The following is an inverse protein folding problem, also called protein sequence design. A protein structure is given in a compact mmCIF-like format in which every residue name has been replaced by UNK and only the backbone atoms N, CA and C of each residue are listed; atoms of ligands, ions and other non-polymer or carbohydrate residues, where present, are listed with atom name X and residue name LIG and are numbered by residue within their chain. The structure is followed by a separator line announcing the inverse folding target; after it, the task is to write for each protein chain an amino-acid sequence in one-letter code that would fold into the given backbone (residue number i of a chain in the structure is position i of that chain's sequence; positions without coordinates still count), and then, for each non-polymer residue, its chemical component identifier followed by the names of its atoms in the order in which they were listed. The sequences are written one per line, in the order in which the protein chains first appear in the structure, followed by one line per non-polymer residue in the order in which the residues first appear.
data_IF_353623786277
#
_entry.id   IF_353623786277
#
_cell.length_a   1.000
_cell.length_b   1.000
_cell.length_c   1.000
_cell.angle_alpha   90.00
_cell.angle_beta   90.00
_cell.angle_gamma   90.00
#
_symmetry.space_group_name_H-M   'P 1'
#
loop_
_entity.id
_entity.type
_entity.pdbx_description
1 polymer ?
#
# COMPACT_ATOMS: atom_id res chain seq x y z
N UNK A 1 -29.74 -29.02 -30.78
CA UNK A 1 -28.46 -29.81 -31.59
C UNK A 1 -27.29 -28.61 -31.20
N UNK A 2 -26.36 -28.90 -30.67
CA UNK A 2 -25.50 -27.63 -30.44
C UNK A 2 -24.07 -28.09 -30.90
N UNK A 3 -24.33 -27.14 -31.84
CA UNK A 3 -23.30 -26.80 -32.64
C UNK A 3 -21.68 -26.82 -32.26
N UNK A 4 -20.99 -28.29 -32.26
CA UNK A 4 -19.83 -28.34 -31.63
C UNK A 4 -18.67 -27.73 -32.21
N UNK A 5 -18.84 -27.42 -33.85
CA UNK A 5 -17.56 -26.81 -34.28
C UNK A 5 -17.68 -25.72 -33.87
N UNK A 6 -17.78 -24.90 -33.23
CA UNK A 6 -17.46 -23.28 -32.66
C UNK A 6 -17.16 -22.93 -30.97
N UNK A 7 -17.06 -24.64 -30.36
CA UNK A 7 -16.70 -24.69 -29.02
C UNK A 7 -14.92 -24.39 -29.02
N UNK A 8 -14.38 -24.76 -30.06
CA UNK A 8 -12.70 -24.11 -29.83
C UNK A 8 -12.52 -22.78 -29.89
N UNK A 9 -13.12 -22.10 -30.91
CA UNK A 9 -13.00 -20.85 -31.04
C UNK A 9 -13.51 -20.13 -29.85
N UNK A 10 -14.86 -20.47 -29.38
CA UNK A 10 -15.03 -19.84 -27.87
C UNK A 10 -14.55 -19.65 -26.52
N UNK A 11 -13.96 -21.45 -26.65
CA UNK A 11 -13.04 -21.73 -25.56
C UNK A 11 -11.63 -20.45 -25.95
N UNK A 12 -11.03 -20.48 -26.98
CA UNK A 12 -9.88 -19.56 -27.15
C UNK A 12 -10.40 -18.64 -26.79
N UNK A 13 -11.49 -17.90 -27.17
CA UNK A 13 -11.44 -16.38 -27.36
C UNK A 13 -11.76 -16.28 -25.69
N UNK A 14 -12.57 -17.33 -24.54
CA UNK A 14 -12.53 -17.05 -23.59
C UNK A 14 -11.21 -17.49 -22.63
N UNK A 15 -10.26 -17.74 -23.21
CA UNK A 15 -9.03 -17.78 -22.37
C UNK A 15 -8.21 -16.68 -22.38
N UNK A 16 -8.62 -16.46 -23.71
CA UNK A 16 -7.40 -14.66 -23.98
C UNK A 16 -8.15 -14.09 -23.25
N UNK A 17 -9.57 -13.74 -22.96
CA UNK A 17 -10.45 -12.97 -22.09
C UNK A 17 -9.68 -12.86 -20.79
N UNK A 18 -9.91 -14.32 -19.99
CA UNK A 18 -8.85 -14.41 -18.73
C UNK A 18 -7.81 -14.12 -18.45
N UNK A 19 -6.75 -14.41 -19.67
CA UNK A 19 -5.54 -14.13 -19.29
C UNK A 19 -5.12 -12.01 -19.38
N UNK A 20 -6.12 -11.99 -20.55
CA UNK A 20 -6.01 -10.25 -20.66
C UNK A 20 -6.74 -9.77 -19.03
N UNK A 21 -7.59 -10.65 -18.46
CA UNK A 21 -8.10 -9.96 -17.19
C UNK A 21 -7.43 -10.16 -15.56
N UNK A 22 -6.34 -11.39 -15.76
CA UNK A 22 -5.16 -11.58 -15.03
C UNK A 22 -4.01 -10.35 -15.32
N UNK A 23 -3.72 -10.15 -16.00
CA UNK A 23 -2.85 -9.32 -16.48
C UNK A 23 -3.05 -8.01 -16.10
N UNK A 24 -4.40 -7.45 -16.57
CA UNK A 24 -5.06 -6.15 -16.05
C UNK A 24 -5.01 -6.23 -14.55
N UNK A 25 -5.70 -7.18 -13.87
CA UNK A 25 -5.59 -7.36 -12.31
C UNK A 25 -3.98 -7.41 -11.60
N UNK A 26 -3.01 -7.99 -12.43
CA UNK A 26 -2.00 -7.88 -11.71
C UNK A 26 -0.94 -6.50 -11.69
N UNK A 27 -1.53 -6.30 -12.94
CA UNK A 27 -1.09 -4.65 -13.40
C UNK A 27 -1.52 -3.63 -12.21
N UNK A 28 -2.90 -3.69 -11.88
CA UNK A 28 -3.45 -2.49 -10.75
C UNK A 28 -3.03 -2.97 -9.07
N UNK A 29 -2.49 -4.50 -9.00
CA UNK A 29 -2.29 -5.18 -7.95
C UNK A 29 -0.55 -4.02 -7.82
N UNK A 30 0.12 -4.32 -8.73
CA UNK A 30 1.34 -3.20 -8.68
C UNK A 30 1.62 -1.81 -8.36
N UNK A 31 0.58 -1.75 -9.25
CA UNK A 31 0.29 0.13 -8.89
C UNK A 31 -0.27 0.37 -7.61
N UNK A 32 -1.04 -0.02 -7.06
CA UNK A 32 -1.33 -0.30 -5.39
C UNK A 32 -0.47 -0.46 -4.43
N UNK A 33 0.28 -1.32 -4.75
CA UNK A 33 1.24 -2.02 -3.97
C UNK A 33 2.30 -0.81 -4.42
N UNK A 34 2.46 0.08 -5.08
CA UNK A 34 3.56 0.93 -5.40
C UNK A 34 2.90 2.35 -4.62
N UNK A 35 1.92 2.98 -4.51
CA UNK A 35 1.05 3.53 -3.59
C UNK A 35 1.31 3.31 -2.35
N UNK A 36 0.59 2.10 -1.94
CA UNK A 36 1.12 1.48 -0.53
C UNK A 36 2.47 2.31 0.38
N UNK A 37 3.63 1.63 -0.58
CA UNK A 37 4.77 1.70 -0.13
C UNK A 37 5.16 3.13 0.02
N UNK A 38 4.88 4.08 -0.97
CA UNK A 38 5.47 5.29 -1.06
C UNK A 38 4.42 6.50 -0.16
N UNK A 39 3.42 5.99 0.24
CA UNK A 39 2.26 6.03 1.37
C UNK A 39 3.13 6.00 2.84
N UNK A 40 3.14 4.89 2.88
CA UNK A 40 3.67 4.41 4.29
C UNK A 40 5.50 5.35 4.17
N UNK A 41 6.05 5.49 3.39
CA UNK A 41 7.38 6.44 3.38
C UNK A 41 7.02 7.95 3.76
N UNK A 42 5.79 8.30 3.48
CA UNK A 42 5.41 9.28 4.15
C UNK A 42 5.12 9.11 5.89
N UNK A 43 4.25 8.43 5.68
CA UNK A 43 3.91 8.45 7.27
C UNK A 43 5.07 8.15 8.09
N UNK A 44 5.45 7.38 7.60
CA UNK A 44 7.59 6.90 8.72
C UNK A 44 7.88 8.47 8.71
N UNK A 45 8.20 9.39 7.79
CA UNK A 45 8.92 10.50 7.72
C UNK A 45 8.28 11.44 8.67
N UNK A 46 6.88 11.44 8.73
CA UNK A 46 5.92 11.71 9.75
C UNK A 46 6.22 11.84 10.93
N UNK A 47 6.21 10.49 11.59
CA UNK A 47 6.33 9.94 12.31
C UNK A 47 7.38 9.58 13.40
N UNK A 48 8.60 8.88 12.59
CA UNK A 48 9.91 8.89 12.84
C UNK A 48 11.01 9.69 12.29
N UNK A 49 11.81 10.29 13.10
CA UNK A 49 13.37 11.01 13.01
C UNK A 49 13.79 10.67 11.95
N UNK A 50 14.17 8.88 11.72
CA UNK A 50 14.56 8.70 10.48
C UNK A 50 13.98 7.21 10.23
N UNK A 51 13.01 7.20 8.62
CA UNK A 51 12.23 6.25 8.54
C UNK A 51 12.96 4.94 8.26
N UNK A 52 13.96 4.65 8.43
CA UNK A 52 14.52 3.99 8.09
C UNK A 52 14.70 2.82 9.57
N UNK A 53 14.63 3.33 10.35
CA UNK A 53 14.44 2.53 12.04
C UNK A 53 13.18 2.16 11.80
N UNK A 54 12.19 1.97 10.89
CA UNK A 54 11.37 1.34 11.01
C UNK A 54 11.59 0.02 10.72
N UNK A 55 12.04 0.17 9.85
CA UNK A 55 12.46 -1.53 8.88
C UNK A 55 13.48 -2.00 10.14
N UNK A 56 14.44 -1.33 10.67
CA UNK A 56 15.53 -1.75 11.34
C UNK A 56 14.84 -2.44 12.95
N UNK A 57 13.73 -2.17 13.52
CA UNK A 57 13.18 -2.78 14.59
C UNK A 57 11.47 -3.39 14.66
N UNK A 58 11.16 -3.50 13.16
CA UNK A 58 9.79 -3.78 12.77
C UNK A 58 10.27 -4.92 11.18
N UNK A 59 9.73 -6.16 11.97
CA UNK A 59 9.11 -7.12 10.56
C UNK A 59 8.10 -6.15 9.51
N UNK A 60 8.78 -5.77 8.90
CA UNK A 60 7.64 -5.04 7.67
C UNK A 60 6.75 -6.63 7.07
N UNK A 61 7.57 -7.46 7.29
CA UNK A 61 6.67 -8.88 6.39
C UNK A 61 5.11 -9.24 7.09
N UNK A 62 5.44 -9.17 8.18
CA UNK A 62 4.36 -9.34 9.52
C UNK A 62 3.10 -8.39 9.28
N UNK A 63 3.68 -7.56 8.50
CA UNK A 63 2.78 -6.01 8.13
C UNK A 63 1.64 -6.12 6.91
N UNK A 64 2.37 -7.26 6.40
CA UNK A 64 0.94 -7.94 5.17
C UNK A 64 0.06 -8.90 5.31
N UNK A 65 -0.95 -8.60 4.82
CA UNK A 65 -2.01 -9.39 4.95
C UNK A 65 -1.54 -11.13 3.66
N UNK A 66 -2.84 -11.69 3.83
CA UNK A 66 -2.67 -13.06 2.95
C UNK A 66 -2.11 -12.42 1.84
N UNK A 67 -3.50 -11.91 0.95
CA UNK A 67 -3.03 -11.04 -0.03
C UNK A 67 -1.96 -10.01 -0.58
N UNK A 68 -0.98 -10.29 0.58
CA UNK A 68 0.13 -9.18 0.31
C UNK A 68 0.18 -7.92 0.43
N UNK A 69 -0.92 -7.02 0.77
CA UNK A 69 -1.66 -6.27 0.56
C UNK A 69 -0.57 -5.77 2.56
N UNK A 70 -0.10 -3.65 2.25
CA UNK A 70 -0.12 -3.42 3.98
C UNK A 70 -1.34 -3.09 4.72
N UNK A 71 -1.56 -3.83 5.50
CA UNK A 71 -2.82 -3.48 6.94
C UNK A 71 -2.38 -2.29 7.67
N UNK A 72 -2.68 -1.02 7.17
CA UNK A 72 -2.57 -0.17 7.94
C UNK A 72 -2.79 0.16 9.46
N UNK A 73 -3.97 -0.09 9.95
CA UNK A 73 -4.56 -0.53 11.21
C UNK A 73 -3.07 -1.42 12.34
N UNK A 74 -2.71 -2.72 11.92
CA UNK A 74 -1.22 -3.06 12.30
C UNK A 74 0.01 -2.20 11.95
N UNK A 75 0.03 -1.29 11.31
CA UNK A 75 1.20 -0.28 10.58
C UNK A 75 1.25 0.47 11.85
N UNK A 76 -0.01 1.41 12.12
CA UNK A 76 -0.33 2.62 13.59
C UNK A 76 -0.37 1.65 14.45
N UNK A 77 -0.17 0.39 14.84
CA UNK A 77 -0.52 -0.13 16.14
C UNK A 77 0.99 -0.34 16.06
N UNK A 78 1.99 -0.91 15.21
CA UNK A 78 2.99 -1.73 15.24
C UNK A 78 3.85 0.05 15.76
N UNK A 79 3.77 1.34 15.17
CA UNK A 79 3.80 2.33 15.34
C UNK A 79 4.38 2.78 16.76
N UNK A 80 3.15 2.51 16.96
CA UNK A 80 2.69 3.26 18.57
C UNK A 80 3.29 2.65 19.64
N UNK A 81 3.64 1.24 19.35
CA UNK A 81 4.28 0.65 20.43
C UNK A 81 5.93 1.13 20.50
N UNK A 82 6.23 1.02 19.23
CA UNK A 82 7.38 0.98 18.81
C UNK A 82 7.98 2.43 19.73
N UNK A 83 7.36 3.79 19.74
CA UNK A 83 7.61 4.89 19.93
C UNK A 83 7.19 4.93 21.77
N UNK A 84 6.33 3.78 22.29
CA UNK A 84 6.24 3.84 23.50
C UNK A 84 7.61 3.25 23.92
N UNK A 85 8.07 2.15 23.40
CA UNK A 85 9.08 1.78 23.53
C UNK A 85 10.22 2.45 23.56
N UNK A 86 10.45 3.13 22.36
CA UNK A 86 11.61 4.09 22.27
C UNK A 86 11.51 5.08 21.55
N UNK A 87 11.12 6.43 22.59
CA UNK A 87 10.48 7.28 22.31
C UNK A 87 11.13 8.39 21.88
N UNK A 88 12.68 8.41 21.83
CA UNK A 88 13.87 9.02 21.01
C UNK A 88 13.65 8.82 19.50
N UNK A 89 12.93 7.70 18.78
CA UNK A 89 12.75 7.57 17.78
C UNK A 89 11.81 8.36 17.29
N UNK A 90 10.72 9.21 18.02
CA UNK A 90 9.79 9.85 17.32
C UNK A 90 10.66 11.41 16.75
N UNK A 91 10.04 11.71 15.44
CA UNK A 91 9.97 12.73 14.92
C UNK A 91 10.40 14.04 15.86
N UNK A 92 11.24 14.30 16.39
CA UNK A 92 11.04 15.64 17.61
C UNK A 92 10.20 17.11 16.45
N UNK A 93 9.96 17.85 17.41
CA UNK A 93 8.39 18.55 16.57
C UNK A 93 9.26 20.26 16.10
N UNK A 94 10.27 20.18 15.59
CA UNK A 94 11.39 20.89 15.38
C UNK A 94 12.42 20.08 14.43
N UNK A 95 12.24 20.12 13.12
CA UNK A 95 12.88 21.63 12.26
C UNK A 95 12.16 21.48 10.95
N UNK A 96 11.08 21.39 10.51
CA UNK A 96 10.46 21.36 8.86
C UNK A 96 9.36 22.31 8.61
N UNK A 97 9.93 23.72 8.27
CA UNK A 97 8.07 24.00 8.41
C UNK A 97 7.24 23.73 7.06
N UNK A 98 6.54 23.20 7.70
CA UNK A 98 5.30 22.27 6.76
C UNK A 98 4.30 22.60 7.98
N UNK A 99 3.66 23.17 7.34
CA UNK A 99 2.48 23.65 8.09
C UNK A 99 1.32 22.65 8.64
N UNK A 100 1.57 21.93 10.00
CA UNK A 100 0.55 21.33 10.32
C UNK A 100 -0.67 21.75 10.13
N UNK A 101 -1.23 20.67 9.18
CA UNK A 101 -2.98 21.07 9.48
C UNK A 101 -3.42 19.95 8.26
N UNK A 102 -4.15 19.50 9.22
CA UNK A 102 -5.52 18.57 8.35
C UNK A 102 -5.32 18.22 6.95
N UNK A 103 -4.28 18.15 6.27
CA UNK A 103 -4.80 17.91 4.64
C UNK A 103 -3.82 16.58 4.08
N UNK A 104 -3.85 15.25 4.98
CA UNK A 104 -3.88 14.13 4.38
C UNK A 104 -5.50 13.76 3.03
N UNK A 105 -6.54 14.22 3.88
CA UNK A 105 -7.50 14.34 3.13
C UNK A 105 -7.71 15.69 2.21
N UNK A 106 -7.04 16.72 2.23
CA UNK A 106 -7.24 17.46 1.29
C UNK A 106 -6.61 17.45 0.17
N UNK A 107 -5.68 16.68 -0.41
CA UNK A 107 -4.91 16.06 -1.60
C UNK A 107 -6.13 15.02 -2.53
N UNK A 108 -7.60 14.27 -1.57
CA UNK A 108 -8.06 13.87 -2.33
C UNK A 108 -9.38 15.03 -3.11
N UNK A 109 -9.04 15.95 -2.25
CA UNK A 109 -10.37 16.93 -2.45
C UNK A 109 -10.42 18.34 -3.91
N UNK A 110 -9.20 17.85 -4.15
CA UNK A 110 -9.04 19.06 -4.94
C UNK A 110 -8.97 18.31 -6.37
N UNK A 111 -9.77 17.83 -6.69
CA UNK A 111 -10.03 17.10 -8.21
C UNK A 111 -11.04 16.85 -8.52
N UNK A 112 -12.07 17.85 -8.58
CA UNK A 112 -13.55 18.24 -9.13
C UNK A 112 -13.43 19.78 -9.58
#
# INVERSE_FOLDING_TARGET
MTDTRNYPKIAEGLRRRARAAEAQRDRLRGAVETQNQMLLGIVLRDVLADPADFARFVDVDALHSADGTLVWAEIWATLDRLLADRPYLAATATDSPRPRGRRALSWFSTGA
#
